data_IF_625469248784
#
_entry.id   IF_625469248784
#
_cell.length_a   1.000
_cell.length_b   1.000
_cell.length_c   1.000
_cell.angle_alpha   90.00
_cell.angle_beta   90.00
_cell.angle_gamma   90.00
#
_symmetry.space_group_name_H-M   'P 1'
#
loop_
_entity.id
_entity.type
_entity.pdbx_description
1 polymer ?
#
# COMPACT_ATOMS: atom_id res chain seq x y z
N UNK A 1 -13.70 -17.18 -6.86
CA UNK A 1 -14.38 -16.45 -7.66
C UNK A 1 -15.12 -15.06 -6.84
N UNK A 2 -15.97 -15.68 -5.87
CA UNK A 2 -16.42 -14.36 -4.88
C UNK A 2 -15.73 -14.18 -3.86
N UNK A 3 -14.23 -14.56 -3.51
CA UNK A 3 -13.26 -13.42 -2.91
C UNK A 3 -12.82 -12.16 -3.62
N UNK A 4 -12.50 -12.79 -4.75
CA UNK A 4 -11.68 -11.61 -5.60
C UNK A 4 -12.61 -10.66 -5.78
N UNK A 5 -13.90 -10.92 -6.38
CA UNK A 5 -15.13 -9.61 -6.11
C UNK A 5 -15.00 -9.01 -4.98
N UNK A 6 -15.27 -9.49 -3.90
CA UNK A 6 -14.87 -8.82 -2.56
C UNK A 6 -13.84 -7.98 -2.55
N UNK A 7 -12.99 -8.36 -2.76
CA UNK A 7 -11.53 -7.89 -3.23
C UNK A 7 -11.24 -6.85 -4.05
N UNK A 8 -11.60 -6.86 -5.06
CA UNK A 8 -12.19 -6.01 -6.02
C UNK A 8 -12.85 -4.63 -5.47
N UNK A 9 -14.18 -4.77 -4.72
CA UNK A 9 -14.87 -3.84 -4.12
C UNK A 9 -14.03 -3.03 -3.08
N UNK A 10 -13.48 -3.65 -1.79
CA UNK A 10 -12.83 -3.20 -1.12
C UNK A 10 -11.61 -2.19 -1.94
N UNK A 11 -11.05 -2.73 -2.60
CA UNK A 11 -10.14 -1.67 -3.74
C UNK A 11 -10.72 -0.21 -4.11
N UNK A 12 -11.62 -0.70 -4.95
CA UNK A 12 -12.51 0.11 -5.62
C UNK A 12 -13.47 1.10 -4.57
N UNK A 13 -13.43 0.77 -3.53
CA UNK A 13 -14.09 2.22 -2.24
C UNK A 13 -12.47 2.18 -1.42
N UNK A 14 -12.00 2.18 -1.87
CA UNK A 14 -10.21 2.96 -1.13
C UNK A 14 -10.82 2.42 0.46
N UNK A 15 -10.86 1.19 0.74
CA UNK A 15 -11.20 0.46 2.12
C UNK A 15 -9.78 -0.21 2.57
N UNK A 16 -8.88 -0.13 4.06
CA UNK A 16 -8.67 -0.29 4.62
C UNK A 16 -8.74 -2.29 4.54
N UNK A 17 -7.40 -2.95 4.56
CA UNK A 17 -7.83 -4.22 4.68
C UNK A 17 -7.00 -4.91 5.52
N UNK A 18 -7.43 -6.22 6.16
CA UNK A 18 -6.70 -6.92 6.75
C UNK A 18 -7.66 -8.32 6.37
N UNK A 19 -6.60 -9.42 5.86
CA UNK A 19 -6.72 -10.71 5.66
C UNK A 19 -6.90 -11.42 6.96
N UNK A 20 -7.48 -12.48 6.94
CA UNK A 20 -7.68 -13.40 8.40
C UNK A 20 -8.16 -14.60 7.54
N UNK A 21 -7.28 -15.43 8.05
CA UNK A 21 -6.97 -17.41 7.42
C UNK A 21 -7.68 -17.70 9.15
N UNK A 22 -8.69 -18.07 8.56
CA UNK A 22 -9.66 -18.96 9.55
C UNK A 22 -9.30 -20.59 9.81
N UNK A 23 -9.54 -21.28 10.94
CA UNK A 23 -9.70 -22.49 10.37
C UNK A 23 -8.06 -22.77 10.89
N UNK A 24 -7.32 -22.08 11.31
CA UNK A 24 -5.67 -22.72 11.42
C UNK A 24 -5.74 -23.32 12.60
N UNK A 25 -6.57 -24.04 13.47
CA UNK A 25 -6.61 -25.32 13.63
C UNK A 25 -6.75 -26.48 13.48
N UNK A 26 -7.37 -26.60 12.43
CA UNK A 26 -6.95 -27.99 11.41
C UNK A 26 -5.90 -28.20 10.46
N UNK A 27 -5.42 -27.17 10.40
CA UNK A 27 -3.87 -27.25 9.87
C UNK A 27 -2.66 -27.97 10.66
N UNK A 28 -2.70 -29.72 10.17
CA UNK A 28 -1.37 -30.19 11.00
C UNK A 28 0.04 -30.21 10.91
N UNK A 29 0.43 -29.05 9.71
CA UNK A 29 1.80 -28.51 9.36
C UNK A 29 1.82 -27.14 9.66
N UNK A 30 2.12 -26.88 10.88
CA UNK A 30 2.26 -25.35 11.37
C UNK A 30 3.77 -25.02 11.06
N UNK A 31 4.34 -25.41 9.83
CA UNK A 31 5.82 -25.35 9.44
C UNK A 31 5.26 -23.57 8.89
N UNK A 32 6.93 -23.04 9.26
CA UNK A 32 6.68 -21.31 8.27
C UNK A 32 6.92 -21.95 6.78
N UNK A 33 7.42 -22.81 6.42
CA UNK A 33 6.88 -23.20 5.02
C UNK A 33 5.56 -23.13 4.70
N UNK A 34 4.82 -23.97 5.30
CA UNK A 34 3.26 -23.76 4.75
C UNK A 34 3.09 -22.35 4.94
N UNK A 35 3.03 -21.91 6.20
CA UNK A 35 2.84 -20.51 6.21
C UNK A 35 3.04 -19.48 5.16
N UNK A 36 4.23 -19.79 4.71
CA UNK A 36 4.89 -18.92 3.83
C UNK A 36 4.07 -19.28 2.35
N UNK A 37 3.75 -20.63 2.24
CA UNK A 37 3.26 -20.80 0.79
C UNK A 37 2.21 -20.23 0.74
N UNK A 38 1.08 -20.35 2.37
CA UNK A 38 -0.30 -19.56 1.95
C UNK A 38 -0.16 -18.38 2.15
N UNK A 39 0.96 -17.76 2.33
CA UNK A 39 0.70 -15.99 2.27
C UNK A 39 1.07 -15.78 0.92
N UNK A 40 2.06 -16.81 0.27
CA UNK A 40 2.24 -16.33 -1.39
C UNK A 40 1.15 -16.58 -2.03
N UNK A 41 0.57 -17.63 -1.60
CA UNK A 41 -0.83 -17.56 -2.39
C UNK A 41 -1.75 -17.07 -2.17
N UNK A 42 -1.92 -16.26 -1.51
CA UNK A 42 -3.28 -15.11 -1.20
C UNK A 42 -2.83 -13.72 -2.02
N UNK A 43 -1.08 -13.33 -1.71
CA UNK A 43 -0.90 -12.39 -2.06
C UNK A 43 -0.31 -12.14 -4.08
N UNK A 44 -0.39 -13.41 -4.47
CA UNK A 44 -0.53 -13.83 -6.01
C UNK A 44 -2.23 -13.82 -6.50
N UNK A 45 -2.42 -13.98 -5.17
CA UNK A 45 -4.14 -13.59 -6.19
C UNK A 45 -4.49 -12.58 -5.72
N UNK A 46 -4.11 -12.04 -4.73
CA UNK A 46 -4.54 -10.32 -4.78
C UNK A 46 -3.91 -9.77 -5.27
N UNK A 47 -2.88 -9.53 -6.01
CA UNK A 47 -1.90 -9.20 -7.05
C UNK A 47 -3.01 -8.11 -7.82
N UNK A 48 -2.36 -6.50 -8.15
CA UNK A 48 -1.58 -6.22 -7.72
C UNK A 48 -1.09 -5.32 -6.28
N UNK A 49 -2.48 -5.42 -5.44
CA UNK A 49 -1.84 -4.51 -3.67
C UNK A 49 -1.68 -5.76 -3.19
N UNK A 50 -0.47 -5.86 -2.56
CA UNK A 50 0.23 -7.29 -1.62
C UNK A 50 0.19 -6.52 -0.46
N UNK A 51 0.31 -5.25 0.51
CA UNK A 51 0.99 -4.45 1.27
C UNK A 51 -0.51 -4.60 2.27
N UNK A 52 -0.98 -5.62 2.49
CA UNK A 52 -2.01 -6.01 3.78
C UNK A 52 -1.68 -7.19 4.57
N UNK A 53 -1.92 -7.00 5.79
CA UNK A 53 -1.72 -7.82 7.10
C UNK A 53 -2.30 -9.05 7.00
N UNK A 54 -1.75 -10.19 6.93
CA UNK A 54 -2.32 -11.64 6.88
C UNK A 54 -2.24 -12.57 8.42
N UNK A 55 -3.73 -13.04 9.26
CA UNK A 55 -3.49 -13.52 9.84
C UNK A 55 -4.05 -14.63 10.29
N UNK A 56 -3.19 -15.77 10.96
CA UNK A 56 -3.88 -17.10 11.03
C UNK A 56 -3.88 -17.13 12.58
N UNK A 57 -5.81 -17.16 12.14
CA UNK A 57 -6.50 -17.39 13.79
C UNK A 57 -7.64 -18.96 13.70
N UNK A 58 -8.12 -19.16 14.86
CA UNK A 58 -9.23 -20.00 14.65
C UNK A 58 -10.44 -19.67 15.68
N UNK A 59 -11.37 -19.33 14.63
CA UNK A 59 -12.35 -18.52 15.57
C UNK A 59 -13.01 -19.92 16.71
N UNK A 60 -12.90 -20.81 16.36
CA UNK A 60 -13.41 -21.74 17.34
C UNK A 60 -12.30 -22.43 18.61
N UNK A 61 -11.19 -21.95 18.91
CA UNK A 61 -10.38 -22.36 19.73
C UNK A 61 -10.16 -20.94 20.31
N UNK A 62 -10.42 -20.05 19.91
CA UNK A 62 -9.81 -18.15 20.11
C UNK A 62 -8.98 -18.19 19.88
N UNK A 63 -7.65 -18.37 19.32
CA UNK A 63 -6.56 -18.64 18.88
C UNK A 63 -6.64 -17.12 18.24
N UNK A 64 -5.39 -16.43 18.76
CA UNK A 64 -5.26 -15.05 17.57
C UNK A 64 -6.18 -14.20 17.56
N UNK A 65 -7.78 -14.24 17.91
CA UNK A 65 -8.50 -13.36 18.04
C UNK A 65 -8.40 -11.86 18.35
N UNK A 66 -7.42 -11.82 19.08
CA UNK A 66 -7.27 -10.64 19.61
C UNK A 66 -6.21 -9.79 19.15
N UNK A 67 -5.32 -11.14 18.19
CA UNK A 67 -4.61 -9.79 17.26
C UNK A 67 -5.31 -9.71 15.97
N UNK A 68 -6.37 -9.83 15.67
CA UNK A 68 -7.15 -9.34 14.61
C UNK A 68 -7.19 -7.75 14.83
N UNK A 69 -8.06 -8.01 16.14
CA UNK A 69 -8.49 -6.90 16.47
C UNK A 69 -7.59 -5.14 16.78
N UNK A 70 -6.14 -6.07 17.13
CA UNK A 70 -5.48 -5.01 17.51
C UNK A 70 -4.92 -4.70 15.70
N UNK A 71 -4.59 -5.65 15.28
CA UNK A 71 -3.96 -5.28 13.86
C UNK A 71 -4.78 -4.18 13.12
N UNK A 72 -6.64 -4.37 12.99
CA UNK A 72 -7.47 -3.81 12.59
C UNK A 72 -7.23 -1.95 13.18
N UNK A 73 -6.97 -2.28 14.33
CA UNK A 73 -6.59 -0.67 14.68
C UNK A 73 -5.44 0.28 14.27
N UNK A 74 -4.10 -1.10 14.08
CA UNK A 74 -3.12 -0.40 13.51
C UNK A 74 -3.07 -0.25 12.46
N UNK A 75 -3.91 -0.84 11.28
CA UNK A 75 -4.26 -0.32 9.96
C UNK A 75 -4.91 0.73 9.88
N UNK A 76 -6.02 0.91 10.92
CA UNK A 76 -6.34 2.25 10.50
C UNK A 76 -5.73 3.31 11.21
N UNK A 77 -4.89 3.33 12.20
CA UNK A 77 -4.24 4.29 12.28
C UNK A 77 -2.88 4.63 11.46
N UNK A 78 -2.64 3.48 10.40
CA UNK A 78 -1.51 3.70 9.83
C UNK A 78 -2.46 4.54 8.41
N UNK A 79 -3.51 4.44 8.41
CA UNK A 79 -4.30 5.28 7.33
C UNK A 79 -4.20 6.08 7.44
N UNK A 80 -4.17 7.07 9.01
CA UNK A 80 -4.30 8.37 9.62
C UNK A 80 -3.21 8.92 9.30
N UNK A 81 -1.87 8.01 8.81
CA UNK A 81 -0.66 8.90 9.20
C UNK A 81 -0.54 10.14 8.28
N UNK A 82 -0.02 11.16 9.34
CA UNK A 82 0.43 12.48 8.29
C UNK A 82 2.00 12.45 8.25
N UNK A 83 2.26 12.93 7.17
CA UNK A 83 3.77 13.05 6.99
C UNK A 83 3.83 14.61 6.88
N UNK A 84 5.24 15.09 7.22
CA UNK A 84 5.20 16.37 7.00
C UNK A 84 5.91 16.48 6.05
N UNK A 85 5.32 17.77 5.12
CA UNK A 85 6.16 18.20 3.37
C UNK A 85 7.36 17.65 3.72
N UNK A 86 8.24 18.73 4.26
CA UNK A 86 9.71 18.96 4.64
C UNK A 86 9.97 17.37 4.80
N UNK A 87 9.74 16.40 5.66
CA UNK A 87 10.31 15.13 5.69
C UNK A 87 10.30 14.38 4.45
N UNK A 88 8.74 14.45 3.69
CA UNK A 88 8.94 13.60 2.66
C UNK A 88 9.63 14.45 1.42
N UNK A 89 9.53 15.52 0.91
CA UNK A 89 10.67 15.94 0.11
C UNK A 89 11.95 16.03 0.48
N UNK A 90 12.21 15.45 1.79
CA UNK A 90 14.23 15.37 1.95
C UNK A 90 14.27 13.55 1.93
N UNK A 91 13.35 12.80 1.55
CA UNK A 91 13.00 11.41 1.45
C UNK A 91 12.97 11.11 -0.06
N UNK A 92 11.60 11.69 -0.51
CA UNK A 92 11.66 11.88 -2.09
C UNK A 92 12.03 12.05 -2.94
N UNK A 93 12.32 13.29 -2.96
CA UNK A 93 13.45 14.02 -4.32
C UNK A 93 14.66 13.38 -4.23
N UNK A 94 15.88 13.08 -3.42
CA UNK A 94 17.01 12.34 -3.66
C UNK A 94 16.49 10.93 -4.92
N UNK A 95 15.49 10.06 -4.08
CA UNK A 95 15.00 8.86 -4.89
C UNK A 95 14.45 8.89 -6.47
N UNK A 96 13.78 10.25 -6.30
CA UNK A 96 12.86 10.86 -7.42
C UNK A 96 14.16 11.25 -8.63
N UNK A 97 15.34 12.45 -8.16
CA UNK A 97 16.39 12.43 -8.74
C UNK A 97 17.38 10.96 -9.40
N UNK A 98 17.63 10.05 -8.31
CA UNK A 98 18.62 9.08 -8.51
C UNK A 98 17.70 7.92 -10.04
N UNK A 99 16.54 7.99 -9.67
CA UNK A 99 15.54 7.02 -10.64
C UNK A 99 14.77 8.50 -11.11
N UNK A 100 14.69 9.12 -12.16
CA UNK A 100 13.75 10.42 -12.91
C UNK A 100 13.50 9.97 -13.54
N UNK A 101 11.32 10.17 -14.08
CA UNK A 101 10.40 9.56 -14.78
C UNK A 101 11.18 9.51 -16.17
N UNK A 102 10.99 8.64 -17.42
CA UNK A 102 11.35 8.59 -18.53
C UNK A 102 11.05 9.82 -19.01
N UNK A 103 11.99 9.87 -19.99
CA UNK A 103 11.95 12.05 -21.10
C UNK A 103 10.80 10.48 -22.29
N UNK A 104 10.54 12.12 -22.40
CA UNK A 104 9.16 11.44 -23.44
C UNK A 104 9.08 12.37 -24.61
N UNK A 105 9.51 12.57 -25.69
CA UNK A 105 9.68 13.40 -26.95
C UNK A 105 10.78 14.16 -26.72
N UNK A 106 12.01 13.43 -26.31
CA UNK A 106 12.90 15.10 -25.88
C UNK A 106 12.69 15.86 -24.53
N UNK A 107 11.61 15.52 -23.83
CA UNK A 107 10.95 16.88 -22.84
C UNK A 107 11.29 16.13 -21.23
N UNK A 108 12.14 16.47 -20.54
CA UNK A 108 12.69 16.10 -19.37
C UNK A 108 11.73 16.16 -18.43
N UNK A 109 11.53 15.21 -17.70
CA UNK A 109 9.75 15.51 -16.91
C UNK A 109 11.07 15.56 -15.01
N UNK A 110 10.44 17.02 -14.14
CA UNK A 110 11.24 16.77 -13.57
C UNK A 110 9.93 17.34 -12.57
N UNK A 111 9.93 16.64 -10.78
CA UNK A 111 9.20 16.27 -10.18
C UNK A 111 10.19 17.67 -8.89
N UNK A 112 9.56 18.74 -8.40
CA UNK A 112 10.22 19.79 -8.22
C UNK A 112 9.68 19.63 -6.03
N UNK A 113 8.62 19.07 -6.05
CA UNK A 113 8.21 19.20 -4.90
C UNK A 113 6.90 18.18 -4.56
N UNK A 114 7.04 17.29 -3.15
CA UNK A 114 5.76 16.33 -2.94
C UNK A 114 5.12 17.00 -1.70
N UNK A 115 4.23 16.51 -1.60
CA UNK A 115 3.45 16.67 -0.28
C UNK A 115 2.01 15.55 -0.20
N UNK A 116 2.17 15.31 1.22
CA UNK A 116 0.36 14.59 1.45
C UNK A 116 -0.74 15.98 1.69
N UNK A 117 -2.00 15.24 1.02
CA UNK A 117 -3.27 16.32 1.24
C UNK A 117 -3.58 16.05 2.27
N UNK A 118 -3.71 16.92 2.96
CA UNK A 118 -4.32 17.13 4.46
C UNK A 118 -5.95 16.63 4.08
N UNK A 119 -6.21 15.47 5.14
CA UNK A 119 -7.69 15.52 5.44
C UNK A 119 -8.28 14.97 4.28
N UNK A 120 -7.98 13.64 3.35
CA UNK A 120 -8.23 12.72 2.39
C UNK A 120 -8.78 11.59 3.42
N UNK A 121 -9.75 11.30 2.71
CA UNK A 121 -9.88 9.41 3.44
C UNK A 121 -9.28 8.77 3.19
N UNK A 122 -8.20 8.62 2.24
CA UNK A 122 -6.97 7.56 2.68
C UNK A 122 -5.64 8.45 2.23
N UNK A 123 -4.65 8.14 2.65
CA UNK A 123 -3.37 8.95 2.56
C UNK A 123 -2.89 9.14 1.41
N UNK A 124 -3.26 10.50 0.70
CA UNK A 124 -3.05 11.09 -0.41
C UNK A 124 -1.96 12.00 -0.81
N UNK A 125 -0.92 11.77 -1.54
CA UNK A 125 0.52 12.30 -1.80
C UNK A 125 0.37 13.36 -3.07
N UNK A 126 0.62 14.35 -3.27
CA UNK A 126 0.68 14.92 -4.52
C UNK A 126 2.24 15.22 -5.08
N UNK A 127 2.63 15.02 -6.23
CA UNK A 127 3.52 15.15 -6.65
C UNK A 127 3.79 16.45 -7.49
N UNK A 128 4.45 17.24 -7.78
CA UNK A 128 4.72 18.50 -8.55
C UNK A 128 5.59 18.80 -9.70
N UNK A 129 5.00 17.74 -10.72
CA UNK A 129 5.79 18.13 -12.24
C UNK A 129 5.69 19.12 -13.14
N UNK A 130 6.76 19.56 -14.10
CA UNK A 130 6.53 20.72 -14.71
C UNK A 130 5.57 19.83 -16.20
N UNK A 131 5.93 18.35 -16.15
CA UNK A 131 4.86 18.01 -16.94
C UNK A 131 4.42 16.46 -16.50
N UNK A 132 3.50 16.56 -15.81
CA UNK A 132 2.39 15.39 -15.24
C UNK A 132 2.03 14.62 -16.18
N UNK A 133 0.96 15.09 -17.15
CA UNK A 133 0.86 14.17 -17.99
C UNK A 133 1.30 13.11 -18.83
N UNK A 134 2.84 13.33 -18.66
CA UNK A 134 3.89 12.34 -19.23
C UNK A 134 4.67 11.47 -18.32
N UNK A 135 3.80 11.34 -16.89
CA UNK A 135 3.69 10.39 -16.07
C UNK A 135 3.13 9.74 -16.19
N UNK A 136 3.42 8.68 -16.45
CA UNK A 136 2.49 7.07 -16.55
C UNK A 136 2.88 5.87 -15.76
N UNK A 137 1.45 5.40 -15.43
CA UNK A 137 1.46 4.83 -14.36
C UNK A 137 2.83 4.22 -13.63
N UNK A 138 3.45 2.97 -14.79
CA UNK A 138 4.44 2.38 -14.21
C UNK A 138 5.63 2.97 -12.59
N UNK A 139 5.59 5.01 -12.95
CA UNK A 139 6.21 5.35 -12.31
C UNK A 139 5.37 5.83 -11.32
N UNK A 140 4.03 5.79 -11.37
CA UNK A 140 3.49 6.11 -9.96
C UNK A 140 3.86 4.85 -9.14
N UNK A 141 3.40 4.30 -9.65
CA UNK A 141 3.17 2.71 -8.92
C UNK A 141 4.78 2.87 -8.34
N UNK A 142 6.29 3.02 -8.56
CA UNK A 142 7.23 3.36 -8.76
C UNK A 142 7.13 4.28 -7.06
N UNK A 143 6.89 6.03 -7.12
CA UNK A 143 6.01 6.34 -6.09
C UNK A 143 5.65 5.95 -5.19
N UNK A 144 4.82 5.31 -5.15
CA UNK A 144 3.97 4.28 -4.31
C UNK A 144 4.66 3.16 -3.02
N UNK A 145 5.22 2.62 -4.22
CA UNK A 145 6.27 1.50 -3.48
C UNK A 145 7.47 2.15 -2.88
N UNK A 146 7.76 3.12 -3.40
CA UNK A 146 9.08 4.48 -2.76
C UNK A 146 8.22 4.85 -0.96
N UNK A 147 6.97 5.32 -0.81
CA UNK A 147 6.45 5.65 0.24
C UNK A 147 6.24 4.54 1.44
N UNK A 148 5.93 3.61 0.33
CA UNK A 148 5.70 2.29 1.45
C UNK A 148 7.08 2.08 2.25
N UNK A 149 7.88 1.39 1.27
CA UNK A 149 8.89 1.67 1.50
C UNK A 149 9.42 2.65 3.13
N UNK A 150 9.64 3.37 3.01
CA UNK A 150 9.62 4.62 3.76
C UNK A 150 9.07 4.86 5.09
N UNK A 151 7.82 4.86 5.15
CA UNK A 151 6.79 5.24 5.86
C UNK A 151 5.40 3.90 6.07
N UNK A 152 4.93 3.57 7.43
CA UNK A 152 4.46 2.32 7.46
C UNK A 152 2.61 2.53 6.99
N UNK A 153 2.43 2.25 6.16
CA UNK A 153 1.18 2.60 5.52
C UNK A 153 0.18 1.07 5.36
N UNK A 154 0.79 0.10 5.65
CA UNK A 154 0.52 -1.11 5.50
C UNK A 154 -1.00 -1.48 5.75
N UNK A 155 -1.90 -2.29 5.20
CA UNK A 155 -3.15 -2.52 5.18
C UNK A 155 -4.29 -1.33 4.68
N UNK A 156 -3.26 -0.14 4.24
CA UNK A 156 -4.37 1.10 3.81
C UNK A 156 -3.74 1.08 2.15
N UNK A 157 -4.94 1.03 1.46
CA UNK A 157 -4.20 2.15 0.02
C UNK A 157 -3.93 3.40 0.42
N UNK A 158 -3.20 4.02 -0.53
CA UNK A 158 -2.70 4.80 -0.57
C UNK A 158 -3.00 5.49 -2.00
N UNK A 159 -3.17 6.98 -2.27
CA UNK A 159 -3.29 7.42 -3.63
C UNK A 159 -1.77 7.92 -3.95
N UNK A 160 -1.64 8.02 -5.32
CA UNK A 160 -0.55 8.95 -5.85
C UNK A 160 -0.54 9.97 -6.78
N UNK A 161 -0.72 11.10 -6.78
CA UNK A 161 -1.14 12.01 -7.67
C UNK A 161 0.02 12.71 -8.81
N UNK A 162 -0.26 13.14 -9.78
CA UNK A 162 0.79 13.60 -10.33
C UNK A 162 0.13 14.95 -11.15
N UNK A 163 0.35 16.21 -10.45
CA UNK A 163 -0.02 17.41 -11.32
C UNK A 163 0.91 18.51 -11.47
N UNK A 164 0.66 19.50 -12.50
CA UNK A 164 1.94 20.76 -12.92
C UNK A 164 1.18 21.54 -11.31
N UNK A 165 2.42 22.48 -11.13
CA UNK A 165 2.30 23.08 -10.30
C UNK A 165 1.69 24.65 -10.85
#
# INVERSE_FOLDING_TARGET
AQDMNIFQLIQKNNKSLVVVVNKWDLVEDKSQEVIKTFENAIRERMAPFTDFPIIFASALTKQRIFKVLETAKDVYLNRKVKIGTTKLNEVMLPIIEATPPPSIKGKYIKIKYCAQIPDTQIPSFVFYANLPQYVKEPYKRFLENKIRENWTLTGSPINVFVRQK
#
